data_IF_469202649011
#
_entry.id   IF_469202649011
#
_cell.length_a   1.000
_cell.length_b   1.000
_cell.length_c   1.000
_cell.angle_alpha   90.00
_cell.angle_beta   90.00
_cell.angle_gamma   90.00
#
_symmetry.space_group_name_H-M   'P 1'
#
loop_
_entity.id
_entity.type
_entity.pdbx_description
1 polymer ?
#
# COMPACT_ATOMS: atom_id res chain seq x y z
N UNK A 1 45.90 45.01 -54.45
CA UNK A 1 45.79 44.69 -55.70
C UNK A 1 45.64 43.47 -55.78
N UNK A 2 44.85 42.30 -55.91
CA UNK A 2 44.52 42.17 -56.85
C UNK A 2 45.18 40.94 -57.53
N UNK A 3 44.45 40.11 -57.84
CA UNK A 3 44.03 38.81 -59.00
C UNK A 3 43.41 37.90 -58.62
N UNK A 4 42.01 38.07 -59.43
CA UNK A 4 41.48 37.42 -60.80
C UNK A 4 40.84 35.77 -60.38
N UNK A 5 39.51 35.60 -61.19
CA UNK A 5 38.89 34.52 -60.60
C UNK A 5 39.36 33.59 -62.41
N UNK A 6 39.40 32.59 -62.06
CA UNK A 6 38.29 31.95 -62.99
C UNK A 6 37.66 30.21 -63.11
N UNK A 7 36.62 30.46 -63.27
CA UNK A 7 35.62 29.39 -63.66
C UNK A 7 36.38 27.45 -64.28
N UNK A 8 35.54 27.24 -63.80
CA UNK A 8 34.92 25.69 -64.30
C UNK A 8 34.39 24.89 -63.32
N UNK A 9 33.17 24.73 -63.05
CA UNK A 9 32.18 23.64 -64.53
C UNK A 9 31.51 22.54 -63.68
N UNK A 10 30.27 22.43 -63.36
CA UNK A 10 29.54 21.60 -63.41
C UNK A 10 29.83 20.34 -62.91
N UNK A 11 28.57 20.13 -61.53
CA UNK A 11 27.98 19.04 -61.82
C UNK A 11 27.72 17.69 -60.81
N UNK A 12 26.52 17.63 -60.04
CA UNK A 12 25.95 16.46 -59.38
C UNK A 12 27.07 15.43 -58.43
N UNK A 13 26.72 15.64 -57.40
CA UNK A 13 25.94 14.26 -56.58
C UNK A 13 25.27 14.42 -55.16
N UNK A 14 24.38 14.34 -54.84
CA UNK A 14 23.83 14.18 -53.57
C UNK A 14 24.44 12.87 -52.48
N UNK A 15 25.44 12.77 -51.98
CA UNK A 15 26.36 11.67 -51.31
C UNK A 15 25.17 11.37 -49.85
N UNK A 16 24.36 10.54 -50.31
CA UNK A 16 24.04 9.79 -49.16
C UNK A 16 25.39 8.85 -48.87
N UNK A 17 25.15 8.82 -47.33
CA UNK A 17 25.56 8.01 -46.68
C UNK A 17 25.17 6.74 -46.36
N UNK A 18 24.88 5.42 -47.02
CA UNK A 18 24.75 4.45 -46.34
C UNK A 18 25.65 3.93 -45.79
N UNK A 19 25.57 3.79 -44.05
CA UNK A 19 26.83 2.54 -43.63
C UNK A 19 26.02 1.79 -42.13
N UNK A 20 25.84 0.41 -42.33
CA UNK A 20 25.84 -0.65 -42.30
C UNK A 20 26.89 -0.98 -41.63
N UNK A 21 27.60 -1.94 -40.89
CA UNK A 21 26.90 -2.98 -39.73
C UNK A 21 27.65 -3.24 -38.69
N UNK A 22 27.58 -3.12 -37.37
CA UNK A 22 27.42 -4.38 -36.43
C UNK A 22 27.37 -3.89 -35.20
N UNK A 23 26.13 -4.15 -34.10
CA UNK A 23 26.42 -5.64 -32.93
C UNK A 23 24.68 -5.43 -32.66
N UNK A 24 24.37 -6.37 -32.67
CA UNK A 24 24.10 -7.32 -31.28
C UNK A 24 23.74 -7.28 -30.12
N UNK A 25 22.59 -7.81 -30.04
CA UNK A 25 21.73 -7.90 -29.21
C UNK A 25 20.63 -6.90 -29.12
N UNK A 26 19.15 -7.41 -28.98
CA UNK A 26 18.01 -6.99 -28.42
C UNK A 26 18.02 -6.60 -26.88
N UNK A 27 17.56 -5.85 -26.43
CA UNK A 27 17.14 -5.75 -25.50
C UNK A 27 15.98 -4.72 -25.27
N UNK A 28 14.98 -5.65 -25.47
CA UNK A 28 13.33 -4.56 -25.18
C UNK A 28 13.43 -4.25 -23.97
N UNK A 29 13.55 -2.76 -23.47
CA UNK A 29 13.42 -2.66 -22.27
C UNK A 29 12.06 -1.75 -22.33
N UNK A 30 10.89 -2.50 -22.00
CA UNK A 30 9.73 -1.98 -21.94
C UNK A 30 9.96 -1.12 -20.73
N UNK A 31 9.67 0.43 -20.70
CA UNK A 31 9.85 1.05 -19.43
C UNK A 31 8.02 0.93 -18.98
N UNK A 32 8.02 -0.28 -18.16
CA UNK A 32 6.75 -0.43 -17.35
C UNK A 32 6.66 0.70 -16.58
N UNK A 33 5.77 0.97 -16.97
CA UNK A 33 5.21 2.39 -15.53
C UNK A 33 4.95 1.57 -14.53
N UNK A 34 5.79 2.25 -13.22
CA UNK A 34 5.37 1.42 -11.93
C UNK A 34 3.92 0.77 -11.77
N UNK A 35 3.41 -0.67 -12.53
CA UNK A 35 2.05 -0.70 -12.28
C UNK A 35 1.55 -0.85 -11.26
N UNK A 36 1.78 -0.92 -9.95
CA UNK A 36 1.21 -1.09 -8.93
C UNK A 36 1.34 -0.09 -7.29
N UNK A 37 1.53 1.18 -7.69
CA UNK A 37 1.23 2.22 -6.48
C UNK A 37 0.30 2.50 -7.08
N UNK A 38 0.00 3.31 -8.30
CA UNK A 38 -1.09 4.17 -8.57
C UNK A 38 -2.76 3.98 -8.47
N UNK A 39 -2.87 1.98 -8.68
CA UNK A 39 -4.20 1.81 -8.41
C UNK A 39 -4.77 1.59 -6.78
N UNK A 40 -3.50 1.45 -6.33
CA UNK A 40 -3.91 1.35 -4.38
C UNK A 40 -4.13 2.98 -3.90
N UNK A 41 -3.44 3.42 -4.30
CA UNK A 41 -3.75 5.07 -4.39
C UNK A 41 -5.02 5.75 -4.61
N UNK A 42 -4.76 5.83 -5.93
CA UNK A 42 -6.10 6.57 -6.42
C UNK A 42 -7.52 6.13 -6.03
N UNK A 43 -8.48 7.25 -6.30
CA UNK A 43 -9.76 7.57 -5.72
C UNK A 43 -9.64 8.78 -4.51
N UNK A 44 -11.03 8.55 -4.58
CA UNK A 44 -11.33 9.37 -2.62
C UNK A 44 -11.13 8.37 -1.84
N UNK A 45 -11.04 8.82 -0.77
CA UNK A 45 -10.94 8.10 0.67
C UNK A 45 -11.66 7.11 1.15
N UNK A 46 -13.23 7.64 0.06
CA UNK A 46 -14.36 6.50 0.42
C UNK A 46 -14.12 5.35 -0.74
N UNK A 47 -13.47 5.92 -1.77
CA UNK A 47 -13.46 4.40 -3.01
C UNK A 47 -12.13 3.74 -2.45
N UNK A 48 -11.45 4.05 -1.71
CA UNK A 48 -9.88 3.69 -1.21
C UNK A 48 -10.55 2.60 0.05
N UNK A 49 -11.33 3.23 0.73
CA UNK A 49 -12.16 2.62 2.00
C UNK A 49 -12.96 1.17 1.86
N UNK A 50 -13.62 1.45 0.16
CA UNK A 50 -14.91 0.28 -0.10
C UNK A 50 -13.63 -0.57 -0.82
N UNK A 51 -12.90 -0.37 -1.26
CA UNK A 51 -11.71 -1.29 -1.81
C UNK A 51 -10.64 -1.75 -0.80
N UNK A 52 -10.41 -1.40 0.26
CA UNK A 52 -9.50 -1.87 1.41
C UNK A 52 -10.70 -3.14 1.50
N UNK A 53 -11.62 -2.73 2.15
CA UNK A 53 -13.13 -3.69 2.39
C UNK A 53 -13.16 -5.12 1.43
N UNK A 54 -13.22 -4.53 0.07
CA UNK A 54 -13.09 -5.61 -1.06
C UNK A 54 -12.24 -6.81 -0.73
N UNK A 55 -11.17 -6.07 -0.84
CA UNK A 55 -9.57 -7.17 -0.24
C UNK A 55 -9.29 -7.87 0.84
N UNK A 56 -10.20 -7.28 2.05
CA UNK A 56 -10.20 -7.82 3.02
C UNK A 56 -11.07 -8.83 3.18
N UNK A 57 -12.54 -8.77 3.09
CA UNK A 57 -13.35 -9.34 2.48
C UNK A 57 -12.91 -10.90 1.25
N UNK A 58 -11.77 -10.78 0.37
CA UNK A 58 -11.38 -11.62 -0.16
C UNK A 58 -9.91 -12.26 0.01
N UNK A 59 -9.95 -11.83 1.71
CA UNK A 59 -8.60 -12.24 2.45
C UNK A 59 -7.36 -12.27 2.22
N UNK A 60 -7.34 -11.17 1.12
CA UNK A 60 -6.09 -10.47 0.51
C UNK A 60 -5.54 -9.39 1.68
N UNK A 61 -5.21 -9.80 2.45
CA UNK A 61 -5.52 -8.69 3.70
C UNK A 61 -3.77 -8.24 3.50
N UNK A 62 -2.85 -8.62 3.09
CA UNK A 62 -1.87 -7.62 2.26
C UNK A 62 -2.29 -6.59 1.80
N UNK A 63 -2.80 -7.11 0.58
CA UNK A 63 -3.27 -5.77 -0.11
C UNK A 63 -4.38 -4.73 1.00
N UNK A 64 -5.45 -5.75 1.58
CA UNK A 64 -5.83 -4.60 2.15
C UNK A 64 -5.07 -3.00 2.91
N UNK A 65 -4.10 -4.16 3.78
CA UNK A 65 -2.77 -3.00 4.45
C UNK A 65 -2.36 -1.86 3.87
N UNK A 66 -1.76 -2.69 2.26
CA UNK A 66 -1.73 -1.27 1.32
C UNK A 66 -1.86 0.07 1.24
N UNK A 67 -3.64 -0.56 1.03
CA UNK A 67 -4.63 0.84 0.88
C UNK A 67 -4.87 1.32 2.57
N UNK A 68 -4.94 0.67 3.60
CA UNK A 68 -5.40 0.85 4.79
C UNK A 68 -4.78 2.20 5.29
N UNK A 69 -2.92 1.39 5.10
CA UNK A 69 -2.13 2.67 5.78
C UNK A 69 -1.97 3.44 5.18
N UNK A 70 -2.67 4.37 3.84
CA UNK A 70 -2.67 5.30 2.96
C UNK A 70 -3.85 6.21 3.95
N UNK A 71 -4.61 5.46 4.07
CA UNK A 71 -6.19 6.23 4.39
C UNK A 71 -5.94 6.56 5.98
N UNK A 72 -4.92 5.81 7.13
CA UNK A 72 -5.04 6.12 8.83
C UNK A 72 -3.69 6.68 8.25
N UNK A 73 -2.88 7.03 7.49
CA UNK A 73 -2.00 8.47 7.52
C UNK A 73 -2.42 9.94 7.11
N UNK A 74 -3.42 9.58 6.14
CA UNK A 74 -4.21 10.86 6.09
C UNK A 74 -5.47 11.54 7.13
N UNK A 75 -5.62 10.60 7.19
CA UNK A 75 -6.83 10.45 8.47
C UNK A 75 -6.61 9.78 10.00
N UNK A 76 -5.73 10.19 10.38
CA UNK A 76 -5.46 9.38 11.90
C UNK A 76 -6.52 8.99 13.11
N UNK A 77 -7.21 10.13 12.41
CA UNK A 77 -8.91 9.98 13.71
C UNK A 77 -10.38 9.15 13.33
N UNK A 78 -9.86 8.67 11.94
CA UNK A 78 -10.66 7.52 11.33
C UNK A 78 -10.19 6.31 11.85
N UNK A 79 -11.41 5.98 13.39
CA UNK A 79 -11.13 4.91 13.75
C UNK A 79 -11.50 3.76 13.12
N UNK A 80 -12.31 3.72 12.22
CA UNK A 80 -12.68 2.31 11.09
C UNK A 80 -11.76 2.07 10.26
N UNK A 81 -11.20 2.89 9.82
CA UNK A 81 -9.99 2.10 9.04
C UNK A 81 -9.07 2.07 9.59
N UNK A 82 -8.31 2.51 11.20
CA UNK A 82 -7.42 2.26 11.53
C UNK A 82 -7.44 0.60 12.12
N UNK A 83 -9.27 0.28 12.83
CA UNK A 83 -9.55 -0.81 12.72
C UNK A 83 -9.60 -2.04 12.02
N UNK A 84 -10.03 -1.54 10.63
CA UNK A 84 -9.83 -2.38 9.72
C UNK A 84 -8.35 -2.43 9.12
N UNK A 85 -7.54 -1.74 9.21
CA UNK A 85 -6.16 -1.97 9.49
C UNK A 85 -5.46 -2.92 10.30
N UNK A 86 -5.90 -2.84 11.82
CA UNK A 86 -5.70 -3.82 12.57
C UNK A 86 -6.30 -5.30 12.59
N UNK A 87 -7.17 -5.50 11.88
CA UNK A 87 -7.80 -6.90 11.93
C UNK A 87 -7.13 -7.04 10.16
N UNK A 88 -6.63 -6.82 9.38
CA UNK A 88 -5.76 -7.05 8.48
C UNK A 88 -4.43 -7.74 8.72
N UNK A 89 -3.93 -6.92 9.69
CA UNK A 89 -2.21 -7.37 10.41
C UNK A 89 -2.54 -8.31 10.90
N UNK A 90 -3.81 -8.71 11.82
CA UNK A 90 -4.08 -9.92 12.86
C UNK A 90 -4.52 -11.25 11.82
N UNK A 91 -4.89 -11.10 10.49
CA UNK A 91 -5.18 -12.24 10.02
C UNK A 91 -3.89 -12.91 9.28
N UNK A 92 -3.08 -11.36 8.35
CA UNK A 92 -1.76 -11.76 7.87
C UNK A 92 -0.52 -12.11 8.80
N UNK A 93 -0.76 -12.48 9.94
CA UNK A 93 -0.38 -13.03 10.78
C UNK A 93 1.03 -11.85 11.59
N UNK A 94 0.73 -10.58 10.82
CA UNK A 94 1.53 -9.26 11.50
C UNK A 94 1.19 -8.92 12.85
N UNK A 95 1.24 -9.57 13.98
CA UNK A 95 0.42 -9.70 15.33
C UNK A 95 1.69 -8.06 16.00
N UNK A 96 2.47 -8.05 15.39
CA UNK A 96 2.93 -6.67 16.58
C UNK A 96 2.26 -5.76 15.85
N UNK A 97 2.59 -5.26 14.25
CA UNK A 97 1.47 -3.99 13.86
C UNK A 97 0.16 -4.41 14.47
N UNK A 98 -0.90 -5.27 14.34
CA UNK A 98 -2.12 -5.17 15.01
C UNK A 98 -2.06 -4.55 16.37
N UNK A 99 -1.14 -5.43 17.41
CA UNK A 99 -1.22 -4.57 18.63
C UNK A 99 -0.57 -3.27 18.44
N UNK A 100 -0.03 -2.64 17.58
CA UNK A 100 0.51 -1.29 18.19
C UNK A 100 -0.77 -0.36 17.65
N UNK A 101 -1.68 -1.01 16.18
CA UNK A 101 -2.97 -0.12 16.06
C UNK A 101 -4.17 -0.30 16.96
N UNK A 102 -3.82 -1.95 17.73
CA UNK A 102 -5.27 -1.41 18.64
C UNK A 102 -4.48 -0.93 19.93
N UNK A 103 -3.81 -0.75 19.96
CA UNK A 103 -3.31 0.04 21.25
C UNK A 103 -3.80 1.76 20.92
N UNK A 104 -3.06 2.34 19.95
CA UNK A 104 -3.57 3.86 19.24
C UNK A 104 -5.17 3.98 19.01
N UNK A 105 -6.14 2.77 19.17
CA UNK A 105 -7.36 3.30 19.22
C UNK A 105 -8.08 2.96 20.01
N UNK A 106 -7.30 2.29 21.34
CA UNK A 106 -8.16 2.07 22.78
C UNK A 106 -6.81 2.93 23.23
N UNK A 107 -6.41 3.81 23.53
CA UNK A 107 -5.64 4.98 24.12
C UNK A 107 -6.88 6.36 23.57
N UNK A 108 -7.55 6.15 22.73
CA UNK A 108 -8.42 7.02 22.03
C UNK A 108 -9.86 6.98 22.48
N UNK A 109 -10.25 5.52 21.85
CA UNK A 109 -11.40 5.17 22.58
C UNK A 109 -11.30 4.12 23.44
N UNK A 110 -11.36 4.39 24.89
CA UNK A 110 -10.94 2.94 25.72
C UNK A 110 -12.62 1.95 25.54
N UNK A 111 -12.94 2.65 25.57
CA UNK A 111 -14.57 1.74 24.82
C UNK A 111 -15.41 1.25 23.83
N UNK A 112 -14.17 1.17 23.29
CA UNK A 112 -14.20 0.45 21.67
C UNK A 112 -13.68 -1.18 21.72
N UNK A 113 -15.40 -2.02 22.33
CA UNK A 113 -15.34 -2.74 22.75
C UNK A 113 -14.81 -4.25 21.55
N UNK A 114 -14.54 -3.71 20.32
CA UNK A 114 -13.98 -4.82 19.52
C UNK A 114 -12.77 -4.88 19.58
N UNK A 115 -12.18 -3.99 19.43
CA UNK A 115 -10.81 -3.12 19.37
C UNK A 115 -9.88 -3.94 20.98
N UNK A 116 -10.75 -4.20 21.70
CA UNK A 116 -10.14 -4.81 23.52
C UNK A 116 -10.40 -6.41 23.25
N UNK A 117 -11.21 -6.62 22.52
CA UNK A 117 -11.82 -7.82 21.94
C UNK A 117 -10.49 -8.66 21.06
N UNK A 118 -9.89 -7.80 20.18
CA UNK A 118 -9.05 -8.04 18.97
C UNK A 118 -8.07 -7.96 19.76
N UNK A 119 -7.28 -6.96 20.45
CA UNK A 119 -6.23 -6.67 21.38
C UNK A 119 -5.49 -8.00 22.13
N UNK A 120 -6.65 -8.45 23.11
CA UNK A 120 -6.71 -9.84 23.73
C UNK A 120 -6.32 -11.08 22.67
N UNK A 121 -6.64 -11.40 21.57
CA UNK A 121 -6.80 -12.75 20.71
C UNK A 121 -5.48 -12.20 20.03
N UNK A 122 -4.78 -10.96 19.80
CA UNK A 122 -3.33 -10.85 19.31
C UNK A 122 -2.22 -11.19 20.11
N UNK A 123 -2.27 -10.73 21.36
CA UNK A 123 -1.44 -11.06 22.70
C UNK A 123 -1.60 -12.94 22.66
N UNK A 124 -2.78 -13.40 22.54
CA UNK A 124 -2.91 -14.78 22.88
C UNK A 124 -2.48 -15.54 21.98
N UNK A 125 -2.57 -15.27 20.74
CA UNK A 125 -1.50 -15.59 19.65
C UNK A 125 -0.31 -15.12 19.42
N UNK A 126 0.24 -14.25 19.91
CA UNK A 126 1.80 -14.11 20.47
C UNK A 126 2.25 -14.79 21.23
N UNK A 127 1.65 -15.13 22.12
CA UNK A 127 2.01 -16.20 23.26
C UNK A 127 2.22 -15.50 24.86
N UNK A 128 1.66 -14.50 25.05
CA UNK A 128 1.58 -13.38 25.91
C UNK A 128 -0.11 -13.88 26.65
N UNK A 129 -0.21 -14.79 27.09
CA UNK A 129 -1.17 -15.14 27.80
C UNK A 129 -1.80 -14.24 29.03
N UNK A 130 -0.91 -14.04 29.99
CA UNK A 130 -0.62 -13.70 30.90
C UNK A 130 -1.51 -12.07 30.63
N UNK A 131 -1.05 -11.29 29.60
CA UNK A 131 -1.16 -9.89 29.14
C UNK A 131 -2.41 -10.19 28.17
N UNK A 132 -2.87 -10.97 28.15
CA UNK A 132 -4.40 -10.91 27.26
C UNK A 132 -5.29 -11.05 27.90
N UNK A 133 -5.27 -11.83 29.28
CA UNK A 133 -6.31 -12.18 29.71
C UNK A 133 -7.04 -11.07 30.23
N UNK A 134 -6.42 -9.93 30.60
CA UNK A 134 -7.52 -8.67 30.95
C UNK A 134 -8.58 -8.28 29.91
N UNK A 135 -7.62 -8.02 29.10
CA UNK A 135 -8.22 -7.45 27.92
C UNK A 135 -9.76 -8.81 27.25
N UNK A 136 -9.56 -9.63 27.36
CA UNK A 136 -10.35 -10.52 26.91
C UNK A 136 -11.45 -10.71 28.31
N UNK A 137 -11.27 -10.77 29.42
CA UNK A 137 -12.32 -10.65 30.53
C UNK A 137 -13.02 -9.18 30.19
N UNK A 138 -12.24 -7.94 29.91
CA UNK A 138 -13.05 -7.20 29.89
C UNK A 138 -13.67 -6.85 28.80
N UNK A 139 -13.36 -7.71 27.28
CA UNK A 139 -14.00 -7.23 26.09
C UNK A 139 -15.45 -8.53 26.55
N UNK A 140 -15.58 -9.42 27.62
CA UNK A 140 -16.46 -10.25 27.95
C UNK A 140 -17.82 -9.24 28.61
N UNK A 141 -16.64 -8.67 29.65
CA UNK A 141 -18.28 -7.97 30.54
C UNK A 141 -18.49 -6.72 29.24
N UNK A 142 -17.99 -6.34 28.78
CA UNK A 142 -18.36 -5.38 27.48
C UNK A 142 -19.84 -5.80 27.12
N UNK A 143 -19.50 -7.15 26.46
CA UNK A 143 -20.51 -7.48 25.07
C UNK A 143 -21.68 -8.17 26.02
N UNK A 144 -21.12 -8.96 27.37
CA UNK A 144 -22.22 -9.62 28.70
C UNK A 144 -23.15 -8.79 28.57
N UNK A 145 -22.97 -7.45 29.06
CA UNK A 145 -24.35 -7.09 29.72
C UNK A 145 -25.05 -5.55 28.47
N UNK A 146 -24.54 -6.38 26.87
CA UNK A 146 -25.78 -6.20 25.94
C UNK A 146 -26.79 -7.60 25.72
N UNK A 147 -26.67 -8.26 26.52
CA UNK A 147 -28.05 -8.99 26.01
C UNK A 147 -28.90 -9.55 27.77
N UNK A 148 -28.54 -8.78 28.25
CA UNK A 148 -30.05 -8.92 29.87
C UNK A 148 -30.86 -7.44 28.84
#
# INVERSE_FOLDING_TARGET
MSFTFSSLGGMFNHRFPLQRVHDGQAVAAGREAPVNDTYFEFGTPVDRWNRAGMFFDAKEYTTAVRILRGLVTEAPGHTAARLLLARAYYHSAQLGRAETELRAILDRDPVESYATLLLGRTLERQGRDAEAAPYLRLAAAMTGSEQD
#
